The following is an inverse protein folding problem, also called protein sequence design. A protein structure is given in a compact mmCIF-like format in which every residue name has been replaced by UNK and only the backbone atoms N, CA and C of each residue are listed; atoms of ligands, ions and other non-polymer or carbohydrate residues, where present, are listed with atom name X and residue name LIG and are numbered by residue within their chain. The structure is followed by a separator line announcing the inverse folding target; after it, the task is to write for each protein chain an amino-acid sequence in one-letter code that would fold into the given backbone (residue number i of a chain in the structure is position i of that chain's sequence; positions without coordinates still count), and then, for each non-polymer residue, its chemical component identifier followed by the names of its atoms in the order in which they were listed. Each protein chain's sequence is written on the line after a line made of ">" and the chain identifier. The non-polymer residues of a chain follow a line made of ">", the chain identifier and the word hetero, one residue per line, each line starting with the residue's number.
data_IF_662212850532
#
_entry.id   IF_662212850532
#
_cell.length_a   1.000
_cell.length_b   1.000
_cell.length_c   1.000
_cell.angle_alpha   90.00
_cell.angle_beta   90.00
_cell.angle_gamma   90.00
#
_symmetry.space_group_name_H-M   'P 1'
#
loop_
_entity.id
_entity.type
_entity.pdbx_description
1 polymer ?
#
# COMPACT_ATOMS: atom_id res chain seq x y z
N UNK A 1 43.99 -39.35 -52.98
CA UNK A 1 44.02 -38.80 -54.30
C UNK A 1 43.91 -37.46 -54.48
N UNK A 2 45.01 -36.93 -55.02
CA UNK A 2 45.81 -36.48 -55.99
C UNK A 2 45.06 -36.13 -56.96
N UNK A 3 45.38 -34.98 -57.67
CA UNK A 3 45.76 -34.34 -58.70
C UNK A 3 46.12 -33.11 -58.71
N UNK A 4 47.53 -32.95 -59.00
CA UNK A 4 48.70 -31.98 -59.20
C UNK A 4 48.75 -31.96 -60.21
N UNK A 5 48.48 -30.56 -61.23
CA UNK A 5 48.89 -30.33 -62.73
C UNK A 5 48.62 -29.09 -63.12
N UNK A 6 48.91 -27.89 -62.80
CA UNK A 6 49.48 -27.42 -64.18
C UNK A 6 48.57 -26.16 -64.89
N UNK A 7 48.90 -25.18 -65.35
CA UNK A 7 50.24 -24.31 -66.36
C UNK A 7 49.84 -23.32 -65.96
N UNK A 8 51.34 -22.65 -66.00
CA UNK A 8 52.13 -21.37 -66.86
C UNK A 8 51.19 -19.91 -66.33
N UNK A 9 52.60 -19.15 -66.96
CA UNK A 9 52.25 -17.45 -66.91
C UNK A 9 51.54 -16.55 -66.23
N UNK A 10 52.84 -16.37 -65.06
CA UNK A 10 53.12 -14.58 -64.46
C UNK A 10 53.43 -13.91 -65.59
N UNK A 11 53.37 -12.89 -66.07
CA UNK A 11 53.92 -11.55 -65.99
C UNK A 11 52.91 -10.54 -67.22
N UNK A 12 52.26 -10.07 -66.28
CA UNK A 12 51.12 -8.69 -66.93
C UNK A 12 51.03 -7.65 -65.62
N UNK A 13 51.73 -6.61 -66.49
CA UNK A 13 52.15 -5.45 -66.06
C UNK A 13 51.78 -4.52 -64.82
N UNK A 14 52.09 -4.00 -63.73
CA UNK A 14 51.20 -3.31 -62.53
C UNK A 14 50.16 -2.27 -63.11
N UNK A 15 49.52 -2.05 -63.65
CA UNK A 15 48.24 -0.53 -64.16
C UNK A 15 47.74 -0.55 -62.28
N UNK A 16 48.01 1.04 -62.38
CA UNK A 16 47.67 1.76 -61.28
C UNK A 16 46.04 1.79 -60.33
N UNK A 17 46.35 1.10 -59.36
CA UNK A 17 45.23 1.33 -58.84
C UNK A 17 45.19 2.46 -58.47
N UNK A 18 43.91 3.57 -58.52
CA UNK A 18 43.39 4.78 -58.21
C UNK A 18 43.16 4.84 -56.85
N UNK A 19 43.29 4.26 -55.74
CA UNK A 19 43.07 4.26 -54.42
C UNK A 19 42.45 5.58 -54.01
N UNK A 20 41.37 5.78 -54.21
CA UNK A 20 40.93 6.98 -53.14
C UNK A 20 41.22 6.99 -52.15
N UNK A 21 41.65 7.60 -51.51
CA UNK A 21 42.33 8.24 -50.32
C UNK A 21 41.03 8.71 -49.31
N UNK A 22 40.75 7.98 -48.79
CA UNK A 22 39.27 8.54 -47.52
C UNK A 22 40.23 9.07 -46.69
N UNK A 23 39.99 10.34 -46.55
CA UNK A 23 40.75 11.25 -44.98
C UNK A 23 40.17 10.27 -43.87
N UNK A 24 40.80 9.95 -43.25
CA UNK A 24 40.71 9.17 -42.09
C UNK A 24 41.48 10.67 -41.00
N UNK A 25 41.05 11.73 -40.74
CA UNK A 25 41.62 12.41 -39.34
C UNK A 25 40.51 13.03 -39.35
N UNK A 26 39.60 12.65 -38.13
CA UNK A 26 38.84 13.63 -36.90
C UNK A 26 38.81 12.59 -35.97
N UNK A 27 39.45 11.90 -35.21
CA UNK A 27 39.85 12.43 -33.69
C UNK A 27 38.97 12.64 -32.84
N UNK A 28 38.42 11.91 -32.21
CA UNK A 28 37.82 11.40 -31.23
C UNK A 28 37.78 12.40 -30.05
N UNK A 29 36.66 13.24 -30.45
CA UNK A 29 36.56 14.61 -29.44
C UNK A 29 34.91 14.59 -29.49
N UNK A 30 34.37 13.85 -29.20
CA UNK A 30 32.70 14.23 -28.62
C UNK A 30 32.79 12.66 -27.83
N UNK A 31 32.99 13.23 -26.25
CA UNK A 31 32.39 12.35 -25.04
C UNK A 31 33.09 13.18 -23.58
N UNK A 32 33.43 14.22 -23.77
CA UNK A 32 33.90 15.07 -22.21
C UNK A 32 32.68 15.49 -21.54
N UNK A 33 31.56 15.34 -21.91
CA UNK A 33 30.30 16.10 -20.95
C UNK A 33 28.79 15.36 -20.52
N UNK A 34 29.34 13.84 -20.82
CA UNK A 34 28.24 12.78 -20.67
C UNK A 34 28.40 12.27 -19.60
N UNK A 35 29.78 12.19 -18.54
CA UNK A 35 29.74 11.47 -17.13
C UNK A 35 29.30 12.63 -15.85
N UNK A 36 28.80 14.18 -16.14
CA UNK A 36 28.02 14.94 -15.41
C UNK A 36 26.98 14.55 -15.16
N UNK A 37 25.90 14.27 -15.88
CA UNK A 37 24.41 13.71 -16.04
C UNK A 37 24.55 12.49 -15.85
N UNK A 38 25.10 11.37 -16.00
CA UNK A 38 24.88 10.04 -15.23
C UNK A 38 25.12 9.81 -13.48
N UNK A 39 25.95 10.68 -12.66
CA UNK A 39 26.38 10.79 -11.54
C UNK A 39 24.85 11.71 -10.88
N UNK A 40 24.30 12.63 -11.70
CA UNK A 40 22.99 13.18 -11.25
C UNK A 40 22.15 12.40 -11.21
N UNK A 41 21.58 11.80 -12.10
CA UNK A 41 20.61 10.61 -12.31
C UNK A 41 20.96 9.51 -11.38
N UNK A 42 22.37 9.47 -10.74
CA UNK A 42 22.25 8.27 -10.33
C UNK A 42 21.95 8.92 -8.44
N UNK A 43 22.31 10.21 -8.36
CA UNK A 43 21.98 10.02 -6.69
C UNK A 43 20.56 10.38 -6.63
N UNK A 44 19.62 10.82 -7.44
CA UNK A 44 18.38 11.02 -7.66
C UNK A 44 17.51 9.27 -7.77
N UNK A 45 18.50 8.37 -8.60
CA UNK A 45 18.08 7.37 -8.15
C UNK A 45 17.80 6.87 -7.14
N UNK A 46 18.88 7.11 -6.39
CA UNK A 46 19.43 7.06 -4.97
C UNK A 46 18.36 6.98 -4.03
N UNK A 47 18.08 8.63 -4.11
CA UNK A 47 17.34 9.33 -3.62
C UNK A 47 15.89 8.38 -3.50
N UNK A 48 15.67 8.48 -4.23
CA UNK A 48 13.99 7.55 -4.72
C UNK A 48 14.64 6.32 -4.44
N UNK A 49 15.07 5.35 -4.47
CA UNK A 49 15.29 3.80 -3.42
C UNK A 49 14.61 4.30 -2.06
N UNK A 50 15.84 5.24 -1.50
CA UNK A 50 15.60 5.62 -0.38
C UNK A 50 14.43 6.25 0.60
N UNK A 51 13.96 6.81 -0.27
CA UNK A 51 11.70 7.30 -0.39
C UNK A 51 11.06 6.03 -0.57
N UNK A 52 11.44 5.05 -1.59
CA UNK A 52 10.74 4.34 -1.63
C UNK A 52 10.59 3.27 -0.34
N UNK A 53 12.11 2.83 -0.25
CA UNK A 53 12.06 1.94 1.05
C UNK A 53 11.13 2.49 2.48
N UNK A 54 11.61 3.75 3.05
CA UNK A 54 10.79 4.56 3.76
C UNK A 54 8.98 4.43 3.60
N UNK A 55 8.52 4.49 2.75
CA UNK A 55 7.20 4.46 2.48
C UNK A 55 6.79 3.60 2.39
N UNK A 56 7.35 1.73 2.00
CA UNK A 56 7.55 0.76 2.19
C UNK A 56 7.58 0.09 4.11
N UNK A 57 8.38 1.13 4.60
CA UNK A 57 8.24 0.41 5.92
C UNK A 57 6.97 1.42 7.09
N UNK A 58 6.61 2.42 6.25
CA UNK A 58 5.24 3.11 6.99
C UNK A 58 4.34 2.34 6.34
N UNK A 59 4.14 1.31 4.86
CA UNK A 59 2.86 0.76 5.11
C UNK A 59 2.70 -0.55 5.75
N UNK A 60 4.04 -1.10 5.94
CA UNK A 60 3.90 -2.30 6.72
C UNK A 60 3.44 -2.09 8.19
N UNK A 61 4.46 -0.67 9.08
CA UNK A 61 3.62 -0.70 10.06
C UNK A 61 2.26 0.34 10.17
N UNK A 62 1.47 0.68 9.50
CA UNK A 62 0.73 1.13 9.21
C UNK A 62 -0.38 0.11 8.85
N UNK A 63 -0.10 -0.79 8.44
CA UNK A 63 -1.43 -2.46 8.10
C UNK A 63 -0.92 -2.95 9.27
N UNK A 64 0.29 -3.14 10.29
CA UNK A 64 0.09 -3.85 11.19
C UNK A 64 -0.73 -3.25 12.38
N UNK A 65 -0.91 -2.01 12.80
CA UNK A 65 -1.36 -1.25 13.68
C UNK A 65 -3.03 -1.47 13.16
N UNK A 66 -3.51 -1.35 11.55
CA UNK A 66 -5.24 -1.57 11.13
C UNK A 66 -5.31 -2.86 11.98
N UNK A 67 -4.26 -3.71 11.98
CA UNK A 67 -4.62 -5.32 12.28
C UNK A 67 -4.72 -4.81 14.01
N UNK A 68 -3.98 -4.56 14.32
CA UNK A 68 -4.39 -4.51 15.84
C UNK A 68 -5.25 -3.84 15.84
N UNK A 69 -5.56 -2.96 15.57
CA UNK A 69 -6.87 -2.41 15.82
C UNK A 69 -8.41 -2.67 15.74
N UNK A 70 -8.43 -3.26 14.42
CA UNK A 70 -9.29 -3.94 14.19
C UNK A 70 -9.41 -5.79 15.04
N UNK A 71 -8.04 -6.16 16.07
CA UNK A 71 -8.42 -7.02 16.90
C UNK A 71 -8.94 -6.47 17.61
N UNK A 72 -8.49 -5.32 18.66
CA UNK A 72 -9.10 -4.69 19.86
C UNK A 72 -10.41 -4.27 19.45
N UNK A 73 -11.09 -3.90 18.48
CA UNK A 73 -12.42 -3.57 18.42
C UNK A 73 -13.08 -5.05 18.66
N UNK A 74 -12.81 -6.20 17.80
CA UNK A 74 -13.39 -6.99 17.96
C UNK A 74 -13.65 -7.63 19.60
N UNK A 75 -12.18 -7.49 20.35
CA UNK A 75 -12.55 -7.53 21.62
C UNK A 75 -13.38 -7.06 22.36
N UNK A 76 -13.17 -5.84 22.03
CA UNK A 76 -14.36 -4.79 22.73
C UNK A 76 -15.69 -5.04 22.50
N UNK A 77 -16.10 -5.76 21.15
CA UNK A 77 -17.49 -5.75 20.97
C UNK A 77 -18.21 -7.14 22.25
N UNK A 78 -16.98 -7.80 22.06
CA UNK A 78 -17.15 -9.09 23.02
C UNK A 78 -17.38 -9.19 24.28
N UNK A 79 -16.37 -7.79 24.92
CA UNK A 79 -16.94 -7.90 26.07
C UNK A 79 -17.90 -6.69 26.28
N UNK A 80 -18.51 -5.99 25.27
CA UNK A 80 -19.94 -5.49 25.60
C UNK A 80 -20.74 -6.18 25.50
N UNK A 81 -20.51 -7.33 24.66
CA UNK A 81 -21.93 -8.07 24.88
C UNK A 81 -21.94 -9.19 25.90
N UNK A 82 -20.74 -9.96 26.68
CA UNK A 82 -20.63 -10.15 27.48
C UNK A 82 -21.28 -9.46 28.44
N UNK A 83 -21.00 -8.13 28.94
CA UNK A 83 -21.36 -7.05 29.94
C UNK A 83 -22.78 -7.25 29.79
N UNK A 84 -23.74 -6.64 28.62
CA UNK A 84 -25.01 -6.63 28.36
C UNK A 84 -25.66 -7.92 28.81
N UNK A 85 -25.27 -9.25 28.84
CA UNK A 85 -25.97 -10.38 29.18
C UNK A 85 -25.89 -10.40 30.72
N UNK A 86 -24.63 -9.78 31.40
CA UNK A 86 -24.57 -9.80 33.00
C UNK A 86 -25.19 -8.56 33.46
N UNK A 87 -25.48 -7.53 32.56
CA UNK A 87 -26.15 -6.35 33.58
C UNK A 87 -27.96 -6.88 33.76
N UNK A 88 -28.14 -8.03 32.90
CA UNK A 88 -29.59 -7.88 32.31
C UNK A 88 -29.72 -9.46 33.49
N UNK A 89 -28.67 -10.15 33.63
CA UNK A 89 -28.77 -11.08 35.02
C UNK A 89 -29.08 -10.96 35.72
N UNK A 90 -27.73 -9.30 36.30
CA UNK A 90 -27.98 -8.57 37.26
C UNK A 90 -29.35 -7.56 37.78
N UNK A 91 -29.86 -7.09 36.64
CA UNK A 91 -31.23 -6.64 36.76
C UNK A 91 -32.47 -7.25 37.08
N UNK A 92 -31.98 -8.60 36.83
CA UNK A 92 -33.28 -9.49 36.61
C UNK A 92 -33.48 -10.37 38.16
N UNK A 93 -31.87 -10.40 38.75
CA UNK A 93 -32.02 -10.43 40.37
C UNK A 93 -32.66 -10.08 41.03
N UNK A 94 -32.25 -8.30 40.79
CA UNK A 94 -32.61 -7.06 41.29
C UNK A 94 -34.14 -6.88 41.54
N UNK A 95 -35.02 -7.31 39.98
CA UNK A 95 -36.33 -7.45 39.68
C UNK A 95 -37.02 -8.62 40.74
N UNK A 96 -36.59 -9.98 40.28
CA UNK A 96 -37.15 -10.37 41.04
C UNK A 96 -36.85 -10.72 42.94
N UNK A 97 -35.80 -10.55 43.22
CA UNK A 97 -35.42 -10.07 44.49
C UNK A 97 -36.23 -9.29 45.35
N UNK A 98 -37.29 -9.51 46.39
CA UNK A 98 -38.40 -8.35 47.22
C UNK A 98 -37.32 -7.73 47.60
N UNK A 99 -36.03 -8.34 48.14
CA UNK A 99 -35.20 -7.42 49.22
C UNK A 99 -34.88 -5.63 48.29
N UNK A 100 -34.95 -5.54 46.80
CA UNK A 100 -34.86 -4.40 46.70
C UNK A 100 -36.04 -3.22 46.37
N UNK A 101 -37.47 -3.86 46.79
CA UNK A 101 -38.42 -2.91 46.45
C UNK A 101 -38.20 -2.14 47.80
N UNK A 102 -37.47 -1.12 47.59
CA UNK A 102 -37.66 0.08 48.44
C UNK A 102 -39.13 0.52 48.03
N UNK A 103 -39.69 1.28 49.06
CA UNK A 103 -40.99 1.51 48.92
C UNK A 103 -40.91 2.81 48.96
N UNK A 104 -42.01 2.61 47.40
CA UNK A 104 -42.60 4.10 46.64
C UNK A 104 -43.72 3.92 46.65
N UNK A 105 -44.28 3.59 47.59
CA UNK A 105 -45.60 4.26 47.95
C UNK A 105 -46.20 5.14 47.23
N UNK A 106 -47.07 5.26 46.24
CA UNK A 106 -48.07 6.12 45.21
C UNK A 106 -47.11 6.49 43.91
N UNK A 107 -47.64 5.67 42.47
CA UNK A 107 -49.05 6.60 41.77
C UNK A 107 -48.85 5.63 40.44
N UNK A 108 -50.07 5.18 40.24
CA UNK A 108 -50.50 4.76 39.22
C UNK A 108 -51.80 4.56 39.07
N UNK A 109 -52.51 5.61 39.65
CA UNK A 109 -53.64 5.78 39.25
C UNK A 109 -54.36 6.77 37.97
N UNK A 110 -54.23 5.50 36.89
CA UNK A 110 -55.04 6.53 35.59
C UNK A 110 -56.32 7.44 36.01
N UNK A 111 -55.78 8.78 34.82
CA UNK A 111 -57.36 9.61 35.57
C UNK A 111 -58.01 8.90 34.49
N UNK A 112 -58.95 8.12 35.04
CA UNK A 112 -60.21 8.16 34.54
C UNK A 112 -61.07 9.20 33.59
N UNK A 113 -61.12 9.53 32.50
CA UNK A 113 -62.10 10.20 31.60
C UNK A 113 -63.14 10.51 32.16
N UNK A 114 -63.72 12.02 32.90
CA UNK A 114 -64.71 11.97 33.29
C UNK A 114 -65.36 13.45 32.05
N UNK A 115 -66.22 12.37 31.51
CA UNK A 115 -67.32 13.55 30.61
C UNK A 115 -68.18 14.77 30.93
N UNK A 116 -67.40 15.75 30.80
CA UNK A 116 -68.23 16.71 31.18
C UNK A 116 -68.69 17.24 29.72
N UNK A 117 -70.23 17.11 30.03
CA UNK A 117 -71.41 17.54 29.13
C UNK A 117 -71.44 19.20 29.46
N UNK A 118 -71.65 20.17 28.92
CA UNK A 118 -72.55 20.90 28.84
C UNK A 118 -73.56 20.96 28.77
N UNK A 119 -74.27 21.21 29.98
CA UNK A 119 -75.86 21.61 28.90
C UNK A 119 -76.07 23.06 29.75
N UNK A 120 -76.94 23.48 29.07
CA UNK A 120 -77.80 24.96 29.15
C UNK A 120 -76.92 26.11 28.39
#
# INVERSE_FOLDING_TARGET
>A
GAAFSADHRFQGVPGRRHRMKIPQEAGDKMNADTEGTDYENQEELEEKTRLINQVLELQHTLEDLSARVDAVKEENLKLKSENQVLGQYIENLMSASSVFQTTDSKNKRKPTKSSKKTDK
#
